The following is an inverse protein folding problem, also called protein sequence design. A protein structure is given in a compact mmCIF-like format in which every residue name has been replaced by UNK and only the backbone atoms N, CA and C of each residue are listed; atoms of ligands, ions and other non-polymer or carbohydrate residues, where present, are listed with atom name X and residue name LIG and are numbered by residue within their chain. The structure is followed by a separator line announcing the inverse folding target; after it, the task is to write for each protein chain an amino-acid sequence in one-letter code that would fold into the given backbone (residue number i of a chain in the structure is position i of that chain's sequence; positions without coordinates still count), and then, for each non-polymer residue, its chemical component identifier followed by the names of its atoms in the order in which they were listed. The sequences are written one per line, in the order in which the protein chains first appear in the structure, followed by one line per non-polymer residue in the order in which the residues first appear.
data_IF_192653613718
#
_entry.id   IF_192653613718
#
_cell.length_a   1.000
_cell.length_b   1.000
_cell.length_c   1.000
_cell.angle_alpha   90.00
_cell.angle_beta   90.00
_cell.angle_gamma   90.00
#
_symmetry.space_group_name_H-M   'P 1'
#
loop_
_entity.id
_entity.type
_entity.pdbx_description
1 polymer ?
#
# COMPACT_ATOMS: atom_id res chain seq x y z
N UNK A 1 5.95 -1.81 0.65
CA UNK A 1 4.28 -1.33 -0.14
C UNK A 1 4.37 0.32 0.80
N UNK A 2 4.52 0.27 1.79
CA UNK A 2 4.87 2.01 2.30
C UNK A 2 5.27 2.99 1.08
N UNK A 3 6.42 2.59 0.35
CA UNK A 3 7.06 3.59 -0.81
C UNK A 3 6.50 3.41 -1.54
N UNK A 4 5.63 2.70 -2.29
CA UNK A 4 5.21 2.54 -3.27
C UNK A 4 3.57 3.34 -3.01
N UNK A 5 2.69 3.50 -2.33
CA UNK A 5 1.46 3.47 -1.55
C UNK A 5 2.35 5.33 -1.86
N UNK A 6 3.21 5.57 -1.44
CA UNK A 6 3.36 7.19 -0.94
C UNK A 6 3.51 7.65 -2.39
N UNK A 7 4.52 6.89 -3.32
CA UNK A 7 5.00 6.95 -4.65
C UNK A 7 3.60 7.97 -5.66
N UNK A 8 2.55 6.50 -5.29
CA UNK A 8 1.18 6.90 -5.61
C UNK A 8 0.10 7.85 -5.05
N UNK A 9 0.72 8.50 -4.24
CA UNK A 9 0.29 10.08 -4.03
C UNK A 9 -0.91 9.58 -3.03
N UNK A 10 -0.59 8.13 -2.56
CA UNK A 10 -1.27 8.08 -0.74
C UNK A 10 -0.83 8.67 0.25
N UNK A 11 -1.68 9.53 0.90
CA UNK A 11 -1.01 9.62 2.20
C UNK A 11 -1.16 8.92 3.60
N UNK A 12 -0.54 8.94 4.58
CA UNK A 12 -0.58 8.29 5.45
C UNK A 12 -1.35 9.15 6.87
N UNK A 13 -3.10 8.71 7.00
CA UNK A 13 -4.00 9.80 7.62
C UNK A 13 -3.83 9.49 9.01
N UNK A 14 -3.70 8.06 9.54
CA UNK A 14 -3.43 8.02 10.77
C UNK A 14 -2.82 6.03 11.10
N UNK A 15 -2.34 5.75 12.44
CA UNK A 15 -1.78 5.12 12.64
C UNK A 15 -2.52 4.28 14.09
N UNK A 16 -2.81 2.79 13.78
CA UNK A 16 -3.13 2.20 14.92
C UNK A 16 -2.64 0.98 15.50
N UNK A 17 -1.40 1.19 16.76
CA UNK A 17 -0.37 -0.03 16.67
C UNK A 17 0.48 0.11 15.97
N UNK A 18 0.70 -1.02 14.79
CA UNK A 18 1.46 -1.57 13.40
C UNK A 18 0.56 -1.51 12.58
N UNK A 19 -0.54 -1.06 12.62
CA UNK A 19 -1.38 -0.85 11.16
C UNK A 19 -1.49 0.28 10.57
N UNK A 20 -0.78 0.92 9.57
CA UNK A 20 -1.17 2.41 8.62
C UNK A 20 -2.37 2.39 7.79
N UNK A 21 -3.11 3.57 8.26
CA UNK A 21 -4.73 3.71 7.56
C UNK A 21 -4.12 4.45 6.20
N UNK A 22 -4.07 4.13 4.41
CA UNK A 22 -3.98 5.40 3.87
C UNK A 22 -5.06 5.66 2.96
N UNK A 23 -5.02 7.28 2.37
CA UNK A 23 -6.04 7.20 1.58
C UNK A 23 -5.22 8.27 0.16
N UNK A 24 -5.88 8.16 -0.69
CA UNK A 24 -5.52 9.07 -1.91
C UNK A 24 -6.74 10.47 -1.99
N UNK A 25 -6.51 11.40 -2.51
CA UNK A 25 -7.29 12.43 -3.09
C UNK A 25 -8.81 12.04 -3.33
N UNK A 26 -8.66 11.11 -4.26
CA UNK A 26 -9.26 10.41 -5.15
C UNK A 26 -10.63 9.39 -4.27
N UNK A 27 -10.45 9.33 -3.41
CA UNK A 27 -11.15 8.78 -2.08
C UNK A 27 -10.76 6.89 -2.14
N UNK A 28 -9.53 6.60 -2.90
CA UNK A 28 -9.23 5.08 -2.34
C UNK A 28 -8.46 5.58 -1.03
N UNK A 29 -9.01 4.11 -0.70
CA UNK A 29 -8.16 3.87 1.05
C UNK A 29 -7.61 2.04 0.66
N UNK A 30 -6.76 2.06 1.68
CA UNK A 30 -6.00 0.73 2.28
C UNK A 30 -5.36 0.73 3.99
N UNK A 31 -4.94 0.27 4.22
CA UNK A 31 -4.84 -0.19 5.52
C UNK A 31 -3.51 -1.42 5.15
N UNK A 32 -2.41 -0.73 5.93
CA UNK A 32 -1.11 -1.98 5.47
C UNK A 32 -0.33 -2.11 6.72
N UNK A 33 -0.35 -3.06 7.29
CA UNK A 33 0.09 -3.53 8.58
C UNK A 33 1.76 -3.34 8.57
N UNK A 34 2.53 -2.77 9.24
CA UNK A 34 3.87 -1.99 9.14
C UNK A 34 4.89 -2.67 10.28
N UNK A 35 4.88 -3.73 10.43
CA UNK A 35 6.42 -4.21 11.32
C UNK A 35 7.32 -4.74 10.48
N UNK A 36 7.79 -4.20 11.74
CA UNK A 36 9.76 -4.68 10.85
C UNK A 36 10.14 -5.80 10.96
N UNK A 37 10.55 -6.05 9.88
CA UNK A 37 11.52 -7.17 9.74
C UNK A 37 10.53 -8.56 8.90
N UNK A 38 8.87 -7.88 8.47
CA UNK A 38 7.97 -9.04 8.22
C UNK A 38 7.60 -8.28 7.15
N UNK A 39 7.43 -9.42 5.72
CA UNK A 39 7.03 -9.28 4.60
C UNK A 39 5.21 -9.65 4.81
N UNK A 40 4.59 -8.67 3.96
CA UNK A 40 3.78 -8.61 3.18
C UNK A 40 3.01 -9.95 3.20
N UNK A 41 2.49 -10.93 2.90
CA UNK A 41 1.81 -12.26 2.72
C UNK A 41 0.92 -12.18 1.40
N UNK A 42 1.37 -12.72 0.31
CA UNK A 42 1.17 -12.60 -1.11
C UNK A 42 -0.31 -11.99 -1.07
N UNK A 43 -1.72 -12.88 0.08
CA UNK A 43 -2.53 -12.80 -0.24
C UNK A 43 -2.94 -11.04 -0.13
N UNK A 44 -2.63 -10.75 1.05
CA UNK A 44 -2.54 -9.41 1.64
C UNK A 44 -2.15 -8.30 0.44
N UNK A 45 -1.05 -8.74 -0.06
CA UNK A 45 -0.70 -7.72 -1.18
C UNK A 45 -1.78 -7.86 -2.10
N UNK A 46 -2.58 -8.56 -2.73
CA UNK A 46 -3.47 -8.68 -3.79
C UNK A 46 -4.51 -8.15 -3.18
N UNK A 47 -5.01 -8.17 -1.72
CA UNK A 47 -5.96 -7.83 -1.42
C UNK A 47 -5.62 -6.01 -1.34
N UNK A 48 -4.90 -5.58 -1.00
CA UNK A 48 -4.09 -4.23 -0.74
C UNK A 48 -4.30 -3.64 -2.29
N UNK A 49 -3.54 -4.06 -3.53
CA UNK A 49 -3.64 -3.61 -4.49
C UNK A 49 -4.95 -3.48 -5.60
N UNK A 50 -6.11 -4.94 -4.80
CA UNK A 50 -7.53 -4.43 -5.48
C UNK A 50 -7.93 -3.15 -4.57
N UNK A 51 -8.01 -2.92 -3.46
CA UNK A 51 -8.20 -1.76 -2.60
C UNK A 51 -7.54 -0.40 -3.24
N UNK A 52 -6.71 -0.36 -3.99
CA UNK A 52 -6.15 0.62 -4.63
C UNK A 52 -6.33 0.74 -6.13
N UNK A 53 -7.07 -0.42 -6.69
CA UNK A 53 -7.20 -0.64 -7.88
C UNK A 53 -5.96 -0.78 -9.20
N UNK A 54 -5.01 -1.06 -8.37
CA UNK A 54 -3.95 -1.33 -8.98
C UNK A 54 -3.68 -2.75 -9.77
N UNK A 55 -3.45 -2.79 -10.71
CA UNK A 55 -3.46 -4.45 -11.45
C UNK A 55 -1.54 -4.36 -11.22
N UNK A 56 -0.93 -5.68 -11.38
CA UNK A 56 0.10 -6.80 -11.03
C UNK A 56 1.40 -6.08 -12.20
N UNK A 57 1.12 -5.78 -12.92
CA UNK A 57 2.16 -4.78 -14.13
C UNK A 57 2.49 -3.59 -13.59
N UNK A 58 1.08 -2.92 -13.51
CA UNK A 58 1.64 -1.11 -12.80
C UNK A 58 2.40 -1.48 -11.20
N UNK A 59 1.51 -2.68 -10.68
CA UNK A 59 2.58 -2.98 -8.99
C UNK A 59 4.16 -3.15 -9.67
N UNK A 60 4.58 -3.81 -10.41
CA UNK A 60 5.97 -4.18 -10.93
C UNK A 60 6.40 -3.37 -11.05
N UNK A 61 5.87 -2.51 -12.37
CA UNK A 61 6.81 -1.03 -12.41
C UNK A 61 6.88 -0.26 -11.94
N UNK A 62 6.00 0.38 -10.54
CA UNK A 62 5.89 0.90 -9.86
C UNK A 62 7.40 0.19 -8.54
N UNK A 63 7.37 -0.74 -8.42
CA UNK A 63 8.37 -1.32 -7.69
C UNK A 63 10.06 -1.39 -8.41
N UNK A 64 10.27 -1.30 -9.43
CA UNK A 64 11.53 -0.65 -10.44
C UNK A 64 11.77 0.47 -10.22
N UNK A 65 10.81 1.20 -10.10
CA UNK A 65 11.04 2.88 -9.36
C UNK A 65 11.98 3.25 -8.53
N UNK A 66 11.53 2.25 -7.26
CA UNK A 66 12.37 2.79 -6.15
C UNK A 66 13.80 2.07 -5.83
#
# INVERSE_FOLDING_TARGET
MNKILTNLGFEKVRQKGSHVFYRHQDGRTTTVPNHKGRDLARPLVREILREIELNINDFLAELEKL
#
